data_IF_541713479811
#
_entry.id   IF_541713479811
#
_cell.length_a   1.000
_cell.length_b   1.000
_cell.length_c   1.000
_cell.angle_alpha   90.00
_cell.angle_beta   90.00
_cell.angle_gamma   90.00
#
_symmetry.space_group_name_H-M   'P 1'
#
loop_
_entity.id
_entity.type
_entity.pdbx_description
1 polymer ?
#
# COMPACT_ATOMS: atom_id res chain seq x y z
N UNK A 1 -3.92 -5.24 -24.23
CA UNK A 1 -3.11 -3.35 -23.93
C UNK A 1 -2.02 -3.51 -22.86
N UNK A 2 -0.60 -3.47 -22.65
CA UNK A 2 0.12 -3.61 -21.74
C UNK A 2 -0.64 -2.86 -20.53
N UNK A 3 -0.87 -3.12 -19.20
CA UNK A 3 -0.47 -2.51 -18.05
C UNK A 3 0.67 -1.76 -18.16
N UNK A 4 0.66 -0.35 -17.29
CA UNK A 4 1.69 0.10 -17.16
C UNK A 4 2.42 -0.40 -16.09
N UNK A 5 4.01 -0.85 -16.06
CA UNK A 5 5.11 -1.70 -15.55
C UNK A 5 5.21 -0.70 -14.04
N UNK A 6 4.99 0.92 -13.87
CA UNK A 6 4.84 1.21 -12.59
C UNK A 6 3.85 0.88 -11.88
N UNK A 7 2.47 0.76 -12.42
CA UNK A 7 1.47 0.56 -11.46
C UNK A 7 1.47 -1.05 -11.14
N UNK A 8 1.59 -1.80 -12.00
CA UNK A 8 1.75 -3.29 -11.65
C UNK A 8 3.01 -3.67 -10.50
N UNK A 9 3.82 -2.90 -10.59
CA UNK A 9 5.17 -2.81 -9.79
C UNK A 9 4.74 -2.45 -7.73
N UNK A 10 4.49 -1.33 -8.17
CA UNK A 10 3.59 -0.41 -6.85
C UNK A 10 2.61 -1.33 -6.31
N UNK A 11 1.36 -1.88 -7.31
CA UNK A 11 0.55 -2.84 -6.40
C UNK A 11 1.07 -3.63 -5.92
N UNK A 12 1.74 -4.67 -6.36
CA UNK A 12 2.53 -5.63 -5.80
C UNK A 12 3.18 -5.36 -4.44
N UNK A 13 4.20 -4.06 -4.83
CA UNK A 13 4.78 -3.69 -3.58
C UNK A 13 3.80 -3.62 -2.46
N UNK A 14 2.70 -2.42 -2.26
CA UNK A 14 2.07 -2.18 -1.17
C UNK A 14 1.03 -3.71 -0.62
N UNK A 15 0.72 -4.59 -1.85
CA UNK A 15 0.29 -5.96 -1.10
C UNK A 15 1.57 -6.63 -0.40
N UNK A 16 2.41 -6.72 -0.84
CA UNK A 16 3.51 -7.28 -0.23
C UNK A 16 3.85 -6.77 0.92
N UNK A 17 3.94 -5.48 1.31
CA UNK A 17 4.26 -4.81 2.66
C UNK A 17 3.25 -5.00 3.63
N UNK A 18 1.87 -5.19 2.96
CA UNK A 18 0.73 -5.31 3.94
C UNK A 18 0.53 -6.45 4.37
N UNK A 19 1.08 -7.51 3.95
CA UNK A 19 1.00 -9.22 4.12
C UNK A 19 2.26 -9.20 5.09
N UNK A 20 3.52 -9.20 4.78
CA UNK A 20 4.73 -8.66 5.82
C UNK A 20 4.01 -8.49 6.95
N UNK A 21 3.34 -7.24 7.20
CA UNK A 21 2.93 -6.03 8.65
C UNK A 21 2.02 -7.64 9.36
N UNK A 22 0.95 -7.86 8.13
CA UNK A 22 0.02 -8.36 9.14
C UNK A 22 0.77 -10.16 9.23
N UNK A 23 1.51 -10.45 9.06
CA UNK A 23 2.33 -11.94 9.36
C UNK A 23 2.62 -11.31 10.64
N UNK A 24 3.68 -10.45 10.22
CA UNK A 24 4.36 -9.94 11.55
C UNK A 24 3.74 -9.94 13.05
N UNK A 25 2.06 -9.23 12.74
CA UNK A 25 1.30 -9.03 13.85
C UNK A 25 1.20 -10.24 14.35
N UNK A 26 0.28 -11.85 13.65
CA UNK A 26 0.41 -12.90 13.52
C UNK A 26 1.11 -13.65 14.65
N UNK A 27 2.73 -13.23 14.35
CA UNK A 27 3.96 -14.03 14.83
C UNK A 27 4.14 -13.99 16.38
N UNK A 28 3.65 -12.33 16.58
CA UNK A 28 3.44 -11.50 17.61
C UNK A 28 2.89 -12.06 18.44
N UNK A 29 1.20 -12.21 18.02
CA UNK A 29 0.39 -12.46 18.59
C UNK A 29 0.66 -13.97 19.00
N UNK A 30 0.82 -14.64 18.18
CA UNK A 30 1.41 -16.25 18.58
C UNK A 30 2.63 -16.76 19.13
N UNK A 31 3.32 -15.90 19.78
CA UNK A 31 4.61 -15.87 20.40
C UNK A 31 4.52 -15.68 21.72
N UNK A 32 3.07 -14.74 21.81
CA UNK A 32 3.44 -14.45 23.52
C UNK A 32 3.86 -12.93 23.57
N UNK A 33 4.65 -12.17 22.83
CA UNK A 33 4.93 -11.07 23.14
C UNK A 33 4.27 -10.11 22.88
N UNK A 34 2.95 -10.03 22.76
CA UNK A 34 1.50 -9.63 22.19
C UNK A 34 0.35 -10.02 23.03
N UNK A 35 -0.61 -9.40 23.42
CA UNK A 35 -1.87 -9.81 23.72
C UNK A 35 -2.55 -10.43 22.56
N UNK A 36 -3.55 -11.20 22.91
CA UNK A 36 -4.19 -11.65 21.51
C UNK A 36 -5.12 -10.31 21.13
N UNK A 37 -5.55 -9.74 21.89
CA UNK A 37 -6.52 -8.82 21.70
C UNK A 37 -5.63 -7.56 20.86
N UNK A 38 -4.16 -7.11 21.37
CA UNK A 38 -3.37 -6.24 20.58
C UNK A 38 -2.99 -6.70 19.28
N UNK A 39 -2.99 -8.47 19.33
CA UNK A 39 -2.53 -8.83 18.03
C UNK A 39 -3.23 -8.43 17.03
N UNK A 40 -4.83 -8.72 17.35
CA UNK A 40 -5.84 -8.33 16.08
C UNK A 40 -5.99 -7.46 15.79
N UNK A 41 -6.28 -6.29 16.83
CA UNK A 41 -6.00 -4.44 16.41
C UNK A 41 -4.88 -4.40 15.46
N UNK A 42 -3.36 -4.67 16.38
CA UNK A 42 -2.72 -4.78 14.71
C UNK A 42 -2.74 -5.72 13.51
N UNK A 43 -2.83 -6.55 13.64
CA UNK A 43 -3.32 -7.45 11.86
C UNK A 43 -4.41 -6.78 11.15
N UNK A 44 -5.48 -6.01 11.88
CA UNK A 44 -6.22 -5.51 11.36
C UNK A 44 -6.18 -3.83 10.64
N UNK A 45 -5.47 -3.45 11.88
CA UNK A 45 -4.75 -1.78 11.32
C UNK A 45 -3.69 -2.07 10.21
N UNK A 46 -3.18 -2.64 10.04
CA UNK A 46 -2.24 -3.00 9.34
C UNK A 46 -2.53 -3.05 7.94
N UNK A 47 -4.08 -4.05 7.76
CA UNK A 47 -5.17 -4.37 6.47
C UNK A 47 -5.44 -3.08 6.23
N UNK A 48 -5.85 -2.59 7.04
CA UNK A 48 -6.72 -0.95 6.94
C UNK A 48 -5.51 -0.01 5.95
N UNK A 49 -4.61 -0.12 6.93
CA UNK A 49 -3.04 1.14 6.75
C UNK A 49 -2.81 0.66 5.05
N UNK A 50 -2.74 -0.50 5.19
CA UNK A 50 -2.36 -1.04 3.57
C UNK A 50 -3.09 -0.21 2.50
N UNK A 51 -4.63 -1.17 2.74
CA UNK A 51 -5.53 -0.50 1.83
C UNK A 51 -4.94 0.64 1.44
N UNK A 52 -4.94 1.47 2.72
CA UNK A 52 -5.11 3.27 2.41
C UNK A 52 -4.34 3.56 1.84
N UNK A 53 -3.16 3.45 2.01
CA UNK A 53 -2.00 4.04 1.32
C UNK A 53 -1.99 3.47 -0.13
N UNK A 54 -2.00 2.00 -0.70
CA UNK A 54 -2.33 1.85 -1.73
C UNK A 54 -3.05 2.55 -2.69
N UNK A 55 -4.64 2.66 -1.69
CA UNK A 55 -5.89 3.46 -3.03
C UNK A 55 -5.01 5.36 -3.15
N UNK A 56 -4.79 5.70 -1.99
CA UNK A 56 -3.99 6.95 -2.28
C UNK A 56 -2.66 7.15 -3.72
N UNK A 57 -1.62 6.37 -3.04
CA UNK A 57 -0.66 5.81 -4.18
C UNK A 57 -1.56 5.85 -5.42
N UNK A 58 -2.45 4.72 -5.45
CA UNK A 58 -3.11 4.69 -7.01
C UNK A 58 -3.65 5.62 -7.95
N UNK A 59 -4.15 6.27 -6.86
CA UNK A 59 -5.25 7.51 -7.20
C UNK A 59 -3.94 8.94 -7.71
N UNK A 60 -2.83 8.65 -6.76
CA UNK A 60 -1.52 9.85 -7.31
C UNK A 60 -1.34 9.15 -8.97
N UNK A 61 -1.18 8.13 -9.27
CA UNK A 61 -0.50 7.54 -10.01
C UNK A 61 -1.22 7.65 -11.31
N UNK A 62 -3.08 7.67 -11.30
CA UNK A 62 -3.85 7.71 -12.09
C UNK A 62 -4.13 8.59 -12.33
N UNK A 63 -4.02 9.96 -11.82
CA UNK A 63 -4.25 11.08 -11.72
C UNK A 63 -3.28 11.59 -12.77
N UNK A 64 -1.72 11.20 -12.98
CA UNK A 64 -0.82 11.56 -13.99
C UNK A 64 -0.99 10.20 -15.11
N UNK A 65 -1.82 9.61 -15.19
CA UNK A 65 -1.85 8.79 -16.20
C UNK A 65 -2.73 9.31 -17.26
N UNK A 66 -2.70 9.43 -18.70
CA UNK A 66 -3.09 10.31 -19.68
C UNK A 66 -3.07 11.90 -19.18
N UNK A 67 -2.24 12.60 -19.47
CA UNK A 67 -2.66 13.83 -18.47
C UNK A 67 -2.93 14.85 -19.86
N UNK A 68 -4.13 15.59 -19.22
CA UNK A 68 -4.47 16.75 -20.28
C UNK A 68 -4.25 18.17 -20.13
N UNK A 69 -3.53 17.84 -18.64
CA UNK A 69 -3.04 19.48 -18.46
C UNK A 69 -1.19 19.04 -18.35
N UNK A 70 -0.28 20.14 -18.63
CA UNK A 70 0.73 20.32 -18.89
C UNK A 70 1.34 21.34 -18.14
N UNK A 71 2.25 21.53 -17.35
CA UNK A 71 2.88 22.38 -16.86
C UNK A 71 3.52 23.43 -17.92
N UNK A 72 3.24 25.07 -17.68
CA UNK A 72 3.62 25.97 -18.96
C UNK A 72 4.72 26.21 -18.72
N UNK A 73 5.81 26.07 -17.73
CA UNK A 73 7.20 26.61 -17.15
C UNK A 73 8.31 25.30 -17.30
N UNK A 74 7.70 24.19 -17.69
CA UNK A 74 8.64 23.20 -17.29
C UNK A 74 9.79 22.80 -18.04
N UNK A 75 9.80 23.84 -19.08
CA UNK A 75 11.11 24.13 -20.22
C UNK A 75 12.15 25.40 -19.85
N UNK A 76 11.73 26.01 -18.64
CA UNK A 76 12.81 27.19 -17.96
C UNK A 76 13.84 27.00 -17.50
#
# INVERSE_FOLDING_TARGET
MAYPAPLVSGTITYIVLTLLAMIAGIILGATNRMTKENASVFTLLSFMTGFCLWMFWACCWLHQWHILIVPAYAHE
#
